data_IF_580726456871
#
_entry.id   IF_580726456871
#
_cell.length_a   1.000
_cell.length_b   1.000
_cell.length_c   1.000
_cell.angle_alpha   90.00
_cell.angle_beta   90.00
_cell.angle_gamma   90.00
#
_symmetry.space_group_name_H-M   'P 1'
#
loop_
_entity.id
_entity.type
_entity.pdbx_description
1 polymer ?
#
# COMPACT_ATOMS: atom_id res chain seq x y z
N UNK A 1 -11.95 5.16 -51.63
CA UNK A 1 -12.27 5.57 -50.15
C UNK A 1 -11.46 4.44 -49.60
N UNK A 2 -10.04 5.41 -49.27
CA UNK A 2 -8.87 4.71 -48.74
C UNK A 2 -9.41 4.34 -47.40
N UNK A 3 -9.80 3.17 -46.88
CA UNK A 3 -9.86 2.33 -45.69
C UNK A 3 -8.53 2.10 -44.76
N UNK A 4 -7.83 3.44 -44.06
CA UNK A 4 -6.71 3.85 -43.44
C UNK A 4 -6.78 3.22 -41.84
N UNK A 5 -6.70 1.84 -41.82
CA UNK A 5 -7.43 1.41 -40.41
C UNK A 5 -5.95 1.05 -39.78
N UNK A 6 -4.92 1.29 -40.49
CA UNK A 6 -3.66 0.78 -39.58
C UNK A 6 -2.81 2.17 -39.69
N UNK A 7 -1.92 2.69 -38.51
CA UNK A 7 -0.96 3.28 -38.78
C UNK A 7 0.28 2.72 -39.17
N UNK A 8 0.32 1.24 -38.59
CA UNK A 8 2.03 0.90 -38.88
C UNK A 8 1.93 0.23 -40.42
N UNK A 9 3.41 0.48 -41.16
CA UNK A 9 3.47 0.18 -42.35
C UNK A 9 5.24 -0.49 -42.17
N UNK A 10 4.84 -1.57 -43.44
CA UNK A 10 6.46 -1.89 -43.58
C UNK A 10 7.36 -1.16 -44.00
N UNK A 11 8.78 -1.65 -44.21
CA UNK A 11 9.65 -0.58 -44.59
C UNK A 11 9.15 0.06 -46.55
N UNK A 12 8.51 -0.90 -46.88
CA UNK A 12 7.99 -0.94 -48.42
C UNK A 12 6.84 -0.02 -48.66
N UNK A 13 6.23 0.39 -47.37
CA UNK A 13 5.06 1.34 -47.09
C UNK A 13 3.82 0.56 -47.05
N UNK A 14 3.73 -0.91 -47.07
CA UNK A 14 2.42 -1.68 -47.07
C UNK A 14 1.84 -1.29 -45.30
N UNK A 15 0.85 -1.53 -45.26
CA UNK A 15 0.00 -1.56 -44.23
C UNK A 15 0.55 -2.90 -43.57
N UNK A 16 0.52 -2.97 -42.12
CA UNK A 16 0.55 -4.39 -41.48
C UNK A 16 -0.68 -4.55 -41.55
N UNK A 17 -0.53 -5.87 -41.03
CA UNK A 17 -1.88 -6.54 -41.01
C UNK A 17 -2.18 -5.87 -39.38
N UNK A 18 -3.79 -6.15 -38.87
CA UNK A 18 -4.07 -5.67 -37.10
C UNK A 18 -3.45 -6.71 -36.23
N UNK A 19 -3.19 -7.59 -36.44
CA UNK A 19 -2.34 -9.10 -35.69
C UNK A 19 -1.33 -8.69 -35.27
N UNK A 20 -0.44 -7.91 -36.35
CA UNK A 20 0.87 -7.63 -36.58
C UNK A 20 0.85 -6.30 -35.56
N UNK A 21 -0.02 -5.76 -35.44
CA UNK A 21 0.18 -4.63 -34.49
C UNK A 21 -0.21 -4.47 -33.61
N UNK A 22 -1.28 -5.33 -33.35
CA UNK A 22 -1.22 -5.73 -31.75
C UNK A 22 -0.40 -6.25 -31.06
N UNK A 23 0.68 -7.29 -32.39
CA UNK A 23 1.93 -7.65 -31.28
C UNK A 23 2.70 -6.31 -30.59
N UNK A 24 3.18 -5.43 -31.63
CA UNK A 24 3.47 -4.40 -31.55
C UNK A 24 3.42 -3.77 -30.53
N UNK A 25 2.22 -3.41 -30.24
CA UNK A 25 1.07 -2.61 -29.14
C UNK A 25 1.45 -3.63 -27.82
N UNK A 26 1.18 -4.82 -27.53
CA UNK A 26 1.32 -5.40 -26.87
C UNK A 26 2.73 -5.33 -26.10
N UNK A 27 3.90 -5.67 -27.36
CA UNK A 27 5.40 -5.22 -26.47
C UNK A 27 5.30 -3.61 -25.73
N UNK A 28 4.78 -2.64 -26.96
CA UNK A 28 5.14 -1.69 -26.19
C UNK A 28 4.20 -1.21 -24.73
N UNK A 29 3.15 -1.95 -24.57
CA UNK A 29 2.56 -1.51 -23.59
C UNK A 29 3.07 -2.17 -22.26
N UNK A 30 3.55 -3.82 -22.20
CA UNK A 30 4.36 -4.24 -21.49
C UNK A 30 5.72 -3.66 -20.81
N UNK A 31 6.21 -2.76 -21.80
CA UNK A 31 7.54 -2.25 -21.85
C UNK A 31 7.04 -1.46 -20.56
N UNK A 32 5.99 -0.23 -21.00
CA UNK A 32 5.38 1.06 -20.70
C UNK A 32 3.96 0.98 -21.05
N UNK A 33 3.06 0.62 -19.62
CA UNK A 33 1.71 0.37 -19.56
C UNK A 33 0.82 2.21 -20.18
N UNK A 34 2.02 3.12 -19.60
CA UNK A 34 0.95 4.22 -20.07
C UNK A 34 0.98 4.57 -21.13
N UNK A 35 1.97 4.24 -21.97
CA UNK A 35 2.20 4.27 -23.50
C UNK A 35 0.59 3.65 -24.66
N UNK A 36 -0.03 2.92 -23.81
CA UNK A 36 -1.34 2.53 -24.17
C UNK A 36 -2.69 3.83 -24.74
N UNK A 37 -2.36 5.10 -23.51
CA UNK A 37 -3.02 6.10 -24.11
C UNK A 37 -2.58 6.85 -24.95
N UNK A 38 -1.25 6.95 -25.16
CA UNK A 38 -0.94 7.05 -26.16
C UNK A 38 -0.94 6.84 -27.70
N UNK A 39 -0.96 5.83 -27.40
CA UNK A 39 -1.54 5.01 -28.83
C UNK A 39 -2.72 4.81 -28.82
N UNK A 40 -3.85 4.64 -28.40
CA UNK A 40 -5.36 5.10 -28.65
C UNK A 40 -5.49 6.72 -28.75
N UNK A 41 -4.54 7.77 -28.66
CA UNK A 41 -4.54 9.30 -29.20
C UNK A 41 -4.40 9.31 -30.85
N UNK A 42 -3.60 8.24 -31.76
CA UNK A 42 -2.40 8.54 -32.78
C UNK A 42 -3.69 8.62 -33.75
N UNK A 43 -4.92 7.59 -33.50
CA UNK A 43 -6.20 7.58 -35.07
C UNK A 43 -7.28 7.11 -34.06
N UNK A 44 -8.13 7.49 -34.80
CA UNK A 44 -9.27 7.24 -34.60
C UNK A 44 -9.63 5.48 -35.21
N UNK A 45 -9.38 4.96 -36.26
CA UNK A 45 -9.21 3.52 -36.56
C UNK A 45 -8.06 2.79 -35.60
N UNK A 46 -7.12 3.20 -34.91
CA UNK A 46 -6.28 2.76 -33.92
C UNK A 46 -7.01 2.76 -32.72
N UNK A 47 -7.74 3.70 -32.70
CA UNK A 47 -8.46 3.76 -30.99
C UNK A 47 -9.46 2.91 -30.92
N UNK A 48 -9.90 2.45 -32.14
CA UNK A 48 -11.33 1.52 -32.19
C UNK A 48 -10.30 -0.14 -32.02
N UNK A 49 -9.66 -0.18 -33.26
CA UNK A 49 -9.21 -1.69 -32.84
C UNK A 49 -8.26 -1.74 -31.11
N UNK A 50 -7.68 -0.83 -30.94
CA UNK A 50 -7.28 -1.28 -29.66
C UNK A 50 -8.83 -1.12 -28.23
N UNK A 51 -9.54 -0.48 -28.30
CA UNK A 51 -10.34 -0.54 -27.59
C UNK A 51 -11.56 -2.14 -27.76
N UNK A 52 -10.99 -2.27 -29.11
CA UNK A 52 -12.14 -3.76 -29.32
C UNK A 52 -11.18 -5.26 -28.90
N UNK A 53 -9.71 -4.73 -29.18
CA UNK A 53 -8.87 -5.57 -28.26
C UNK A 53 -8.46 -5.91 -26.77
N UNK A 54 -9.02 -4.66 -26.28
CA UNK A 54 -8.30 -4.10 -25.08
C UNK A 54 -8.23 -5.08 -24.12
N UNK A 55 -9.54 -5.96 -23.81
CA UNK A 55 -9.76 -7.18 -22.72
C UNK A 55 -8.79 -8.60 -23.52
N UNK A 56 -8.50 -8.96 -24.61
CA UNK A 56 -7.57 -9.46 -24.92
C UNK A 56 -6.27 -9.66 -24.85
N UNK A 57 -5.32 -8.12 -24.73
CA UNK A 57 -4.24 -7.54 -24.96
C UNK A 57 -3.74 -7.64 -23.38
N UNK A 58 -4.64 -7.00 -22.59
CA UNK A 58 -4.36 -7.17 -21.09
C UNK A 58 -4.84 -8.09 -19.86
N UNK A 59 -5.25 -9.28 -21.21
CA UNK A 59 -5.11 -10.66 -20.56
C UNK A 59 -3.78 -11.55 -20.84
N UNK A 60 -3.26 -11.11 -22.02
CA UNK A 60 -2.32 -12.00 -22.54
C UNK A 60 -1.09 -10.96 -21.60
N UNK A 61 -1.14 -9.62 -21.52
CA UNK A 61 -0.12 -8.95 -20.62
C UNK A 61 0.27 -9.55 -19.60
N UNK A 62 -0.82 -10.11 -18.55
CA UNK A 62 -0.78 -10.18 -17.10
C UNK A 62 -0.57 -11.60 -16.95
N UNK A 63 -1.11 -12.72 -17.81
CA UNK A 63 -0.59 -13.60 -18.08
C UNK A 63 0.77 -13.88 -18.10
N UNK A 64 1.73 -13.39 -19.07
CA UNK A 64 3.00 -13.29 -18.82
C UNK A 64 4.14 -12.31 -17.72
N UNK A 65 3.35 -12.17 -16.74
CA UNK A 65 3.62 -10.95 -15.72
C UNK A 65 3.86 -11.25 -14.71
N UNK A 66 5.15 -11.98 -14.20
CA UNK A 66 5.18 -12.63 -12.87
C UNK A 66 5.46 -11.41 -11.77
N UNK A 67 5.26 -10.25 -12.54
CA UNK A 67 5.57 -8.82 -11.16
C UNK A 67 4.01 -8.68 -10.55
N UNK A 68 3.39 -9.54 -11.38
CA UNK A 68 1.41 -9.41 -11.05
C UNK A 68 1.22 -10.26 -9.29
N UNK A 69 2.04 -10.83 -9.34
CA UNK A 69 1.75 -12.02 -8.13
C UNK A 69 0.81 -11.58 -6.85
N UNK A 70 1.65 -10.20 -6.24
CA UNK A 70 1.70 -9.90 -5.01
C UNK A 70 0.58 -8.75 -5.03
N UNK A 71 0.14 -8.08 -6.32
CA UNK A 71 -0.67 -6.85 -6.41
C UNK A 71 -2.33 -7.04 -6.49
N UNK A 72 -2.78 -7.90 -6.20
CA UNK A 72 -4.22 -8.43 -6.11
C UNK A 72 -4.83 -8.22 -7.44
N UNK A 73 -3.89 -9.17 -8.56
CA UNK A 73 -4.75 -9.00 -9.97
C UNK A 73 -5.64 -10.18 -10.24
N UNK A 74 -6.16 -10.80 -8.79
CA UNK A 74 -7.14 -11.48 -9.60
C UNK A 74 -8.60 -11.12 -9.13
N UNK A 75 -8.35 -10.04 -8.56
CA UNK A 75 -10.07 -9.06 -8.33
C UNK A 75 -10.41 -8.31 -9.58
N UNK A 76 -12.12 -8.99 -9.53
CA UNK A 76 -12.65 -7.76 -10.80
C UNK A 76 -12.56 -6.67 -10.50
N UNK A 77 -12.11 -5.69 -9.13
CA UNK A 77 -12.38 -4.06 -9.45
C UNK A 77 -11.33 -3.86 -8.30
N UNK A 78 -9.95 -2.99 -8.64
CA UNK A 78 -9.85 -2.88 -7.37
C UNK A 78 -9.54 -0.99 -7.50
N UNK A 79 -9.10 -0.72 -5.83
CA UNK A 79 -8.49 0.61 -5.56
C UNK A 79 -7.32 0.77 -6.58
N UNK A 80 -7.79 2.31 -7.03
CA UNK A 80 -6.51 2.80 -7.62
C UNK A 80 -5.32 3.20 -6.66
N UNK A 81 -4.35 2.83 -6.61
CA UNK A 81 -3.57 3.76 -5.79
C UNK A 81 -2.53 4.91 -6.46
N UNK A 82 -2.71 5.33 -7.86
CA UNK A 82 -2.74 6.35 -8.96
C UNK A 82 -3.40 7.63 -8.49
N UNK A 83 -4.63 7.77 -7.58
CA UNK A 83 -5.43 8.98 -7.33
C UNK A 83 -5.79 9.07 -6.16
N UNK A 84 -4.95 9.86 -5.27
CA UNK A 84 -5.47 10.02 -3.57
C UNK A 84 -7.09 10.52 -4.04
N UNK A 85 -7.95 10.29 -3.12
CA UNK A 85 -7.72 9.33 -1.31
C UNK A 85 -8.22 7.85 -1.79
N UNK A 86 -7.85 7.64 -3.27
CA UNK A 86 -8.25 5.89 -3.67
C UNK A 86 -9.53 5.29 -3.61
N UNK A 87 -10.45 6.27 -3.79
CA UNK A 87 -11.77 5.65 -3.94
C UNK A 87 -12.25 5.40 -5.26
N UNK A 88 -11.27 5.40 -6.14
CA UNK A 88 -11.37 5.57 -7.29
C UNK A 88 -11.19 3.98 -7.94
N UNK A 89 -11.55 3.59 -8.66
CA UNK A 89 -11.65 2.08 -9.06
C UNK A 89 -11.04 1.82 -10.24
N UNK A 90 -10.78 0.53 -10.28
CA UNK A 90 -10.25 0.01 -11.73
C UNK A 90 -10.66 -1.00 -11.97
N UNK A 91 -11.60 -1.57 -13.39
CA UNK A 91 -11.97 -2.75 -13.96
C UNK A 91 -10.84 -3.64 -13.96
N UNK A 92 -10.60 -5.08 -14.05
CA UNK A 92 -10.21 -6.47 -14.49
C UNK A 92 -9.99 -6.17 -15.90
N UNK A 93 -9.07 -6.57 -16.47
CA UNK A 93 -8.72 -6.73 -17.91
C UNK A 93 -8.64 -5.48 -18.83
N UNK A 94 -8.17 -4.32 -18.28
CA UNK A 94 -8.50 -2.71 -18.48
C UNK A 94 -7.04 -2.44 -18.78
N UNK A 95 -6.71 -1.52 -19.66
CA UNK A 95 -5.40 -0.92 -20.08
C UNK A 95 -4.79 -0.24 -18.90
N UNK A 96 -6.20 0.65 -18.16
CA UNK A 96 -5.82 1.01 -16.28
C UNK A 96 -5.62 -0.13 -15.80
N UNK A 97 -6.01 -0.88 -15.59
CA UNK A 97 -6.09 -1.88 -14.82
C UNK A 97 -4.70 -2.77 -14.86
N UNK A 98 -4.18 -2.84 -16.10
CA UNK A 98 -2.73 -3.52 -16.47
C UNK A 98 -1.69 -2.19 -15.69
N UNK A 99 -1.74 -1.35 -15.96
CA UNK A 99 -1.48 0.13 -15.77
C UNK A 99 -1.35 -0.17 -14.14
N UNK A 100 -2.59 -0.06 -13.15
CA UNK A 100 -2.41 0.33 -12.30
C UNK A 100 -1.80 -0.96 -11.33
N UNK A 101 -2.05 -2.65 -11.86
CA UNK A 101 -1.43 -3.60 -11.58
C UNK A 101 0.19 -3.68 -11.76
N UNK A 102 1.05 -2.47 -12.49
CA UNK A 102 2.36 -2.10 -12.45
C UNK A 102 2.57 -1.67 -11.73
N UNK A 103 1.90 -0.22 -11.47
CA UNK A 103 2.02 0.41 -10.61
C UNK A 103 2.27 -0.14 -8.86
N UNK A 104 1.37 -0.56 -8.46
CA UNK A 104 1.28 -1.70 -7.30
C UNK A 104 2.47 -2.20 -7.21
N UNK A 105 2.67 -3.50 -8.53
CA UNK A 105 4.00 -4.35 -8.22
C UNK A 105 5.41 -3.22 -7.62
N UNK A 106 5.63 -1.90 -8.81
CA UNK A 106 6.60 -1.22 -8.60
C UNK A 106 6.75 -0.75 -7.13
N UNK A 107 5.75 -0.40 -6.42
CA UNK A 107 5.36 0.37 -5.20
C UNK A 107 5.67 -0.95 -4.38
N UNK A 108 5.22 -2.23 -3.92
CA UNK A 108 6.06 -3.42 -3.90
C UNK A 108 7.46 -3.43 -4.16
N UNK A 109 8.30 -3.23 -4.50
CA UNK A 109 9.58 -3.39 -4.74
C UNK A 109 10.17 -1.94 -3.98
N UNK A 110 9.32 -0.96 -4.43
CA UNK A 110 10.34 0.11 -3.25
C UNK A 110 10.10 -0.31 -1.99
N UNK A 111 8.93 -0.34 -1.75
CA UNK A 111 8.93 -1.01 -0.26
C UNK A 111 9.56 -1.75 0.28
N UNK A 112 9.66 -2.50 -0.38
CA UNK A 112 10.14 -3.75 0.23
C UNK A 112 11.93 -3.60 0.19
N UNK A 113 12.02 -2.73 -0.33
CA UNK A 113 13.69 -2.22 0.05
C UNK A 113 14.05 -0.84 0.39
N UNK A 114 12.82 -0.46 1.15
CA UNK A 114 13.18 1.19 1.49
C UNK A 114 13.06 0.87 3.70
N UNK A 115 14.20 1.90 4.19
CA UNK A 115 14.04 1.87 5.32
C UNK A 115 12.72 1.78 6.47
N UNK A 116 11.89 1.94 5.60
CA UNK A 116 10.59 1.91 6.36
C UNK A 116 9.96 0.10 6.78
N UNK A 117 10.29 -0.53 6.08
CA UNK A 117 10.16 -1.98 6.24
C UNK A 117 11.75 -3.19 6.55
N UNK A 118 12.96 -2.03 6.90
CA UNK A 118 13.62 -2.68 7.25
C UNK A 118 13.95 -3.65 8.81
N UNK A 119 14.23 -4.80 8.30
CA UNK A 119 14.51 -5.67 9.52
C UNK A 119 15.76 -6.41 10.25
N UNK A 120 16.80 -5.38 9.98
CA UNK A 120 17.95 -5.81 9.94
C UNK A 120 18.73 -5.70 11.45
N UNK A 121 17.29 -4.97 11.99
CA UNK A 121 17.54 -4.31 13.72
C UNK A 121 17.45 -5.08 14.67
N UNK A 122 18.38 -6.12 15.03
CA UNK A 122 18.27 -7.17 16.54
C UNK A 122 17.78 -6.62 17.53
N UNK A 123 17.08 -5.10 17.23
CA UNK A 123 16.69 -4.86 19.13
C UNK A 123 14.95 -4.65 18.45
N UNK A 124 14.47 -4.80 18.18
CA UNK A 124 12.74 -5.30 17.93
C UNK A 124 12.53 -6.36 17.78
N UNK A 125 13.50 -7.56 18.00
CA UNK A 125 12.84 -8.87 18.11
C UNK A 125 12.13 -9.75 16.19
N UNK A 126 12.24 -8.70 15.35
CA UNK A 126 11.46 -8.87 14.18
C UNK A 126 11.82 -10.52 13.59
N UNK A 127 11.21 -10.92 12.58
CA UNK A 127 10.93 -12.58 12.09
C UNK A 127 12.21 -12.73 11.46
N UNK A 128 13.08 -13.56 11.97
CA UNK A 128 14.13 -14.17 11.48
C UNK A 128 14.41 -16.01 11.28
N UNK A 129 15.17 -15.99 10.93
CA UNK A 129 15.74 -17.24 10.65
C UNK A 129 17.24 -17.44 11.39
N UNK A 130 17.35 -18.94 12.38
CA UNK A 130 18.64 -18.75 12.72
C UNK A 130 19.36 -19.72 12.05
N UNK A 131 20.60 -19.54 11.70
CA UNK A 131 21.55 -20.70 11.25
C UNK A 131 21.24 -20.59 9.31
N UNK A 132 21.15 -19.52 8.67
CA UNK A 132 21.20 -18.96 7.64
C UNK A 132 22.00 -18.38 7.16
N UNK A 133 22.81 -18.19 5.77
CA UNK A 133 23.02 -17.12 5.15
C UNK A 133 22.47 -15.84 5.25
N UNK A 134 23.42 -14.94 5.56
CA UNK A 134 22.76 -13.01 5.41
C UNK A 134 22.04 -13.11 4.07
N UNK A 135 22.42 -13.64 2.75
CA UNK A 135 21.84 -13.30 1.83
C UNK A 135 20.64 -14.64 1.57
N UNK A 136 20.53 -15.35 1.52
CA UNK A 136 19.07 -16.01 1.84
C UNK A 136 18.03 -15.78 2.94
N UNK A 137 18.41 -15.11 3.89
CA UNK A 137 17.66 -14.73 4.39
C UNK A 137 17.09 -13.25 3.91
N UNK A 138 17.49 -12.26 3.16
CA UNK A 138 17.22 -11.07 2.70
C UNK A 138 15.85 -11.87 1.85
N UNK A 139 16.82 -12.48 0.96
CA UNK A 139 15.35 -12.89 0.14
C UNK A 139 14.09 -13.54 0.39
N UNK A 140 14.46 -14.64 1.76
CA UNK A 140 12.99 -15.29 1.99
C UNK A 140 12.43 -14.12 3.14
N UNK A 141 13.02 -12.52 3.51
CA UNK A 141 12.12 -11.54 4.19
C UNK A 141 11.88 -10.77 2.71
N UNK A 142 12.12 -11.10 1.72
CA UNK A 142 11.52 -10.32 0.32
C UNK A 142 10.62 -10.56 -0.02
N UNK A 143 10.07 -12.01 -0.14
CA UNK A 143 9.42 -13.01 -0.18
C UNK A 143 7.95 -12.82 0.24
N UNK A 144 8.57 -12.74 1.92
CA UNK A 144 7.50 -12.26 3.33
C UNK A 144 6.61 -10.74 3.10
N UNK A 145 7.91 -10.05 2.98
CA UNK A 145 7.23 -8.86 2.77
C UNK A 145 6.47 -8.52 1.50
N UNK A 146 7.10 -9.14 0.25
CA UNK A 146 6.06 -8.90 -0.96
C UNK A 146 4.55 -9.58 -0.72
N UNK A 147 4.54 -11.07 -0.19
CA UNK A 147 3.08 -11.36 0.06
C UNK A 147 2.43 -10.84 0.92
N UNK A 148 2.83 -10.33 2.28
CA UNK A 148 2.20 -9.43 3.28
C UNK A 148 1.71 -8.24 2.42
N UNK A 149 2.83 -7.47 2.06
CA UNK A 149 2.12 -6.36 0.86
C UNK A 149 0.75 -6.11 0.33
N UNK A 150 0.66 -7.80 -0.70
CA UNK A 150 -0.06 -8.50 -1.25
C UNK A 150 -1.42 -8.31 -0.37
N UNK A 151 -1.20 -8.91 1.08
CA UNK A 151 -2.38 -8.92 1.80
C UNK A 151 -3.38 -7.52 2.29
N UNK A 152 -2.17 -7.00 2.36
CA UNK A 152 -2.57 -4.60 2.43
C UNK A 152 -3.77 -4.64 0.97
N UNK A 153 -2.96 -4.83 -0.16
CA UNK A 153 -3.89 -4.97 -1.29
C UNK A 153 -5.11 -5.29 -0.87
N UNK A 154 -5.44 -7.02 -1.00
CA UNK A 154 -6.60 -7.19 -0.82
C UNK A 154 -7.48 -6.68 0.60
N UNK A 155 -6.86 -6.33 1.56
CA UNK A 155 -7.97 -5.45 2.30
C UNK A 155 -8.35 -4.12 2.06
N UNK A 156 -7.39 -3.26 1.53
CA UNK A 156 -8.00 -2.19 0.81
C UNK A 156 -9.06 -2.49 -0.33
N UNK A 157 -8.82 -3.65 -1.20
CA UNK A 157 -9.37 -3.78 -2.30
C UNK A 157 -11.16 -4.15 -1.74
N UNK A 158 -10.80 -4.76 -0.74
CA UNK A 158 -12.70 -5.26 -0.31
C UNK A 158 -13.61 -4.32 -0.23
N UNK A 159 -12.45 -3.12 -0.06
CA UNK A 159 -13.61 -1.78 0.25
C UNK A 159 -14.09 -1.38 -1.42
N UNK A 160 -13.25 -1.86 -2.20
CA UNK A 160 -13.71 -1.10 -3.91
C UNK A 160 -15.07 -1.34 -4.10
N UNK A 161 -15.39 0.39 -4.82
CA UNK A 161 -17.02 0.50 -4.91
C UNK A 161 -17.91 1.03 -3.84
N UNK A 162 -17.57 0.93 -2.83
CA UNK A 162 -18.08 1.83 -1.45
C UNK A 162 -17.75 3.45 -1.82
N UNK A 163 -18.62 3.69 -2.24
CA UNK A 163 -18.40 5.50 -2.40
C UNK A 163 -18.54 6.37 -1.44
N UNK A 164 -18.09 7.79 -1.56
CA UNK A 164 -18.05 8.72 -0.88
C UNK A 164 -19.58 8.96 -0.38
N UNK A 165 -20.72 9.00 -1.33
CA UNK A 165 -22.19 8.90 -1.48
C UNK A 165 -23.06 8.07 -0.39
N UNK A 166 -22.06 6.98 0.16
CA UNK A 166 -22.88 5.91 0.28
C UNK A 166 -23.16 6.30 2.20
N UNK A 167 -24.27 5.46 2.46
CA UNK A 167 -24.92 5.86 3.81
C UNK A 167 -24.10 5.10 4.59
N UNK A 168 -23.64 5.29 5.65
CA UNK A 168 -22.95 4.53 6.34
C UNK A 168 -21.65 3.38 6.24
N UNK A 169 -20.71 4.75 5.22
CA UNK A 169 -19.66 4.41 4.27
C UNK A 169 -18.67 3.81 5.12
N UNK A 170 -18.14 3.54 6.39
CA UNK A 170 -17.31 3.49 7.16
C UNK A 170 -17.86 2.85 7.97
N UNK A 171 -18.99 2.36 8.32
CA UNK A 171 -19.46 1.18 9.11
C UNK A 171 -19.19 0.37 8.04
N UNK A 172 -19.64 0.42 6.56
CA UNK A 172 -19.22 -0.74 5.59
C UNK A 172 -18.16 -1.33 5.56
N UNK A 173 -17.22 -0.32 5.15
CA UNK A 173 -15.96 -0.41 5.20
C UNK A 173 -15.40 -1.39 6.17
N UNK A 174 -15.46 -1.07 7.43
CA UNK A 174 -15.04 -1.88 8.72
C UNK A 174 -15.75 -3.18 8.63
N UNK A 175 -17.30 -3.29 7.87
CA UNK A 175 -17.53 -4.45 7.89
C UNK A 175 -16.71 -5.67 7.00
N UNK A 176 -16.60 -4.92 5.86
CA UNK A 176 -15.95 -5.55 4.55
C UNK A 176 -14.59 -6.32 5.06
N UNK A 177 -13.95 -5.01 5.52
CA UNK A 177 -12.60 -5.30 5.94
C UNK A 177 -12.37 -6.57 7.31
N UNK A 178 -13.20 -6.44 8.04
CA UNK A 178 -13.67 -7.10 9.01
C UNK A 178 -13.89 -8.79 8.70
N UNK A 179 -15.17 -8.79 7.31
CA UNK A 179 -15.39 -10.34 6.42
C UNK A 179 -14.07 -10.53 6.29
N UNK A 180 -13.23 -9.80 5.29
CA UNK A 180 -12.02 -10.59 4.75
C UNK A 180 -10.83 -11.20 6.05
N UNK A 181 -10.81 -10.25 6.98
CA UNK A 181 -10.10 -10.90 8.29
C UNK A 181 -10.41 -11.59 8.50
N UNK A 182 -11.90 -12.29 8.51
CA UNK A 182 -12.31 -13.58 8.97
C UNK A 182 -11.98 -14.63 8.17
N UNK A 183 -12.21 -14.24 6.83
CA UNK A 183 -11.01 -15.44 6.14
C UNK A 183 -10.25 -15.97 6.17
N UNK A 184 -9.36 -14.84 5.96
CA UNK A 184 -7.73 -15.43 5.62
C UNK A 184 -7.69 -16.09 7.20
N UNK A 185 -6.41 -16.82 6.56
CA UNK A 185 -5.27 -18.18 7.34
C UNK A 185 -4.88 -17.40 8.65
N UNK A 186 -4.71 -18.50 9.79
CA UNK A 186 -3.76 -17.54 11.09
C UNK A 186 -2.09 -17.22 10.26
N UNK A 187 -1.84 -18.06 9.07
CA UNK A 187 -0.57 -17.77 8.61
C UNK A 187 -0.39 -16.22 8.27
N UNK A 188 -1.59 -15.92 7.13
CA UNK A 188 -1.77 -14.54 6.36
C UNK A 188 -1.98 -13.93 7.66
N UNK A 189 -3.01 -13.64 8.29
CA UNK A 189 -2.87 -12.93 9.83
C UNK A 189 -1.48 -12.60 10.62
N UNK A 190 -0.81 -13.65 10.95
CA UNK A 190 0.46 -13.49 11.31
C UNK A 190 1.47 -12.73 10.56
N UNK A 191 0.98 -12.90 9.15
CA UNK A 191 2.23 -12.05 8.06
C UNK A 191 1.92 -10.51 8.12
N UNK A 192 0.31 -10.52 7.85
CA UNK A 192 -0.38 -9.08 8.00
C UNK A 192 0.23 -8.17 9.28
N UNK A 193 0.03 -8.97 10.49
CA UNK A 193 0.09 -8.21 11.58
C UNK A 193 1.40 -7.94 12.19
N UNK A 194 2.19 -9.06 11.81
CA UNK A 194 3.92 -8.72 11.54
C UNK A 194 4.17 -7.38 10.39
N UNK A 195 4.34 -7.78 9.30
CA UNK A 195 4.59 -6.67 8.68
C UNK A 195 3.87 -4.73 9.11
N UNK A 196 2.59 -5.09 9.38
CA UNK A 196 2.43 -3.73 9.80
C UNK A 196 2.88 -3.04 10.93
N UNK A 197 3.21 -3.83 11.94
CA UNK A 197 4.36 -3.11 13.18
C UNK A 197 5.79 -3.25 12.54
N UNK A 198 5.95 -3.69 11.71
CA UNK A 198 7.37 -3.62 10.93
C UNK A 198 7.39 -2.06 10.40
N UNK A 199 6.37 -1.86 9.26
CA UNK A 199 6.09 -0.55 9.23
C UNK A 199 5.63 0.54 10.22
N UNK A 200 5.09 0.20 11.23
CA UNK A 200 4.87 1.49 12.39
C UNK A 200 6.20 1.94 12.69
N UNK A 201 6.96 0.98 13.50
CA UNK A 201 8.48 1.36 13.79
C UNK A 201 9.30 1.85 13.15
N UNK A 202 9.07 1.10 11.37
CA UNK A 202 9.74 2.32 10.21
C UNK A 202 9.38 3.71 10.21
N UNK A 203 8.05 3.53 10.50
CA UNK A 203 7.77 5.07 10.94
C UNK A 203 7.63 5.83 11.49
N UNK A 204 7.86 5.31 13.22
CA UNK A 204 8.58 5.71 14.35
C UNK A 204 9.41 5.89 13.97
N UNK A 205 11.15 5.55 13.60
CA UNK A 205 12.34 5.93 13.39
C UNK A 205 12.51 7.20 12.49
N UNK A 206 11.76 6.89 11.42
CA UNK A 206 12.06 8.22 10.47
C UNK A 206 11.68 9.38 10.80
N UNK A 207 10.29 9.11 11.03
CA UNK A 207 9.51 10.42 11.58
C UNK A 207 10.53 11.19 12.71
N UNK A 208 10.79 10.44 14.07
CA UNK A 208 11.70 10.87 15.05
C UNK A 208 12.94 11.27 14.53
N UNK A 209 13.52 10.70 13.59
CA UNK A 209 14.63 11.31 12.72
C UNK A 209 14.69 12.65 12.09
N UNK A 210 13.39 13.29 11.64
CA UNK A 210 13.21 14.26 10.39
C UNK A 210 13.04 15.13 11.55
N UNK A 211 12.19 14.77 13.01
CA UNK A 211 12.07 15.64 14.08
C UNK A 211 12.82 16.85 14.45
N UNK A 212 14.12 15.93 14.85
CA UNK A 212 15.12 15.87 15.73
C UNK A 212 16.24 16.52 14.42
N UNK A 213 16.33 16.38 13.00
CA UNK A 213 16.88 16.96 11.70
C UNK A 213 16.23 18.50 12.07
N UNK A 214 14.83 18.42 12.05
CA UNK A 214 14.25 20.19 11.91
C UNK A 214 14.51 20.73 13.00
N UNK A 215 14.89 20.44 14.30
CA UNK A 215 15.23 20.95 15.64
C UNK A 215 16.30 21.51 15.63
N UNK A 216 16.93 20.78 15.02
CA UNK A 216 18.99 20.92 14.86
C UNK A 216 18.97 22.59 13.65
N UNK A 217 18.05 22.18 12.46
CA UNK A 217 17.99 23.10 11.45
C UNK A 217 17.55 24.79 11.98
N UNK A 218 16.92 24.83 13.08
CA UNK A 218 15.95 25.93 13.23
C UNK A 218 14.87 26.12 12.11
N UNK A 219 14.25 24.95 11.66
CA UNK A 219 13.31 25.17 10.13
C UNK A 219 11.97 24.69 10.83
N UNK A 220 11.06 25.48 10.76
CA UNK A 220 9.06 24.84 10.94
C UNK A 220 9.59 23.62 10.35
N UNK A 221 8.89 22.48 11.71
CA UNK A 221 8.29 21.23 11.51
C UNK A 221 7.67 21.25 10.36
N UNK A 222 7.69 19.54 9.91
CA UNK A 222 6.66 19.54 8.68
C UNK A 222 5.07 19.68 9.20
N UNK A 223 4.70 20.53 8.78
CA UNK A 223 2.96 21.22 9.08
C UNK A 223 1.90 20.07 9.18
N UNK A 224 2.44 19.16 10.15
CA UNK A 224 0.75 18.84 10.79
C UNK A 224 -0.09 19.68 11.36
N UNK A 225 -0.54 20.16 10.19
CA UNK A 225 -1.36 21.60 11.20
C UNK A 225 -2.20 20.94 12.43
N UNK A 226 -1.50 21.80 13.41
CA UNK A 226 -2.34 22.10 14.58
C UNK A 226 -3.54 22.60 14.73
N UNK A 227 -4.93 21.99 14.43
CA UNK A 227 -6.05 22.48 14.78
C UNK A 227 -6.71 22.60 15.98
N UNK A 228 -6.64 23.67 16.78
CA UNK A 228 -7.16 24.12 18.06
C UNK A 228 -8.07 23.24 18.66
N UNK A 229 -7.15 22.33 19.45
CA UNK A 229 -7.98 21.96 20.65
C UNK A 229 -7.16 22.01 21.56
N UNK A 230 -7.07 23.15 22.49
CA UNK A 230 -6.58 23.22 23.74
C UNK A 230 -7.03 22.29 24.70
N UNK A 231 -6.22 21.11 24.88
CA UNK A 231 -5.83 20.35 26.61
C UNK A 231 -4.40 19.29 26.52
N UNK A 232 -3.13 20.30 26.93
CA UNK A 232 -2.04 19.98 27.50
C UNK A 232 -0.42 19.35 25.98
N UNK A 233 -0.17 20.43 25.77
CA UNK A 233 1.06 20.35 24.79
C UNK A 233 1.88 21.43 26.23
N UNK A 234 2.93 21.17 26.62
CA UNK A 234 3.39 22.35 27.69
C UNK A 234 4.44 22.93 26.68
N UNK A 235 3.83 24.52 27.02
CA UNK A 235 4.70 25.60 26.67
C UNK A 235 5.89 25.64 26.68
N UNK A 236 6.70 25.43 25.84
CA UNK A 236 8.22 25.81 25.42
C UNK A 236 8.94 25.83 27.56
N UNK A 237 8.96 24.64 27.65
CA UNK A 237 9.63 24.42 29.14
C UNK A 237 11.15 23.31 28.45
N UNK A 238 11.97 23.59 28.75
CA UNK A 238 13.18 22.49 28.75
C UNK A 238 13.70 21.47 28.19
N UNK A 239 14.69 21.38 27.31
CA UNK A 239 15.42 20.53 26.52
C UNK A 239 15.32 18.61 26.77
N UNK A 240 15.03 18.43 28.04
CA UNK A 240 15.18 17.23 28.56
C UNK A 240 13.98 16.03 28.76
N UNK A 241 12.78 17.23 29.04
CA UNK A 241 11.05 16.40 29.52
C UNK A 241 10.92 16.49 27.50
N UNK A 242 11.35 17.21 26.46
CA UNK A 242 10.48 17.24 25.21
C UNK A 242 10.89 15.42 24.40
N UNK A 243 11.78 14.54 24.73
CA UNK A 243 12.07 13.29 24.47
C UNK A 243 11.47 12.44 24.65
N UNK A 244 10.35 12.41 26.07
CA UNK A 244 9.33 11.42 26.54
C UNK A 244 8.08 11.60 25.98
N UNK A 245 7.85 13.10 25.98
CA UNK A 245 6.62 13.69 25.39
C UNK A 245 6.10 13.59 23.88
N UNK A 246 7.54 13.97 23.11
CA UNK A 246 7.41 13.70 22.16
C UNK A 246 7.32 12.21 21.44
N UNK A 247 7.92 11.30 22.09
CA UNK A 247 7.89 9.59 21.49
C UNK A 247 6.14 9.34 22.11
N UNK A 248 5.49 9.45 23.03
CA UNK A 248 4.33 9.34 22.94
C UNK A 248 3.50 9.99 22.24
N UNK A 249 3.50 11.05 21.82
CA UNK A 249 2.83 11.86 20.40
C UNK A 249 3.34 11.06 19.19
N UNK A 250 4.80 10.82 19.13
CA UNK A 250 5.10 9.71 17.59
C UNK A 250 4.39 8.63 17.71
N UNK A 251 4.31 7.85 19.07
CA UNK A 251 3.52 6.92 19.25
C UNK A 251 2.15 6.76 18.62
N UNK A 252 1.71 7.54 18.91
CA UNK A 252 -0.04 8.32 18.96
C UNK A 252 -0.02 7.75 17.19
N UNK A 253 1.08 8.94 16.44
CA UNK A 253 1.14 9.08 14.88
C UNK A 253 1.33 7.24 14.58
N UNK A 254 2.00 6.67 14.62
CA UNK A 254 2.49 5.64 14.31
C UNK A 254 0.99 4.35 14.75
N UNK A 255 0.52 4.53 15.52
CA UNK A 255 -0.95 4.06 15.92
C UNK A 255 -1.71 4.25 14.60
N UNK A 256 -2.09 5.31 14.16
CA UNK A 256 -2.66 5.93 13.35
C UNK A 256 -2.22 5.71 12.01
N UNK A 257 -1.18 5.82 11.67
CA UNK A 257 -0.63 5.53 10.43
C UNK A 257 -0.53 3.40 10.24
N UNK A 258 -0.23 2.36 10.86
CA UNK A 258 -0.89 1.33 11.14
C UNK A 258 -2.74 1.05 10.55
N UNK A 259 -3.20 2.03 11.05
CA UNK A 259 -4.28 1.89 10.81
C UNK A 259 -4.87 2.25 8.87
N UNK A 260 -4.19 3.41 8.88
CA UNK A 260 -4.12 4.18 7.40
C UNK A 260 -3.80 3.46 6.49
N UNK A 261 -2.65 2.57 6.58
CA UNK A 261 -1.60 1.39 5.74
C UNK A 261 -2.13 0.45 5.68
N UNK A 262 -3.24 -0.29 6.63
CA UNK A 262 -4.12 -1.33 6.52
C UNK A 262 -5.35 -0.40 6.34
N UNK A 263 -5.69 0.42 6.46
CA UNK A 263 -7.12 0.85 5.38
C UNK A 263 -7.48 1.06 3.92
N UNK A 264 -5.55 2.12 3.48
CA UNK A 264 -5.48 2.41 2.12
C UNK A 264 -4.52 1.29 1.66
N UNK A 265 -3.68 0.52 2.19
CA UNK A 265 -2.75 -0.62 1.77
C UNK A 265 -1.72 0.25 1.56
N UNK A 266 -0.63 -0.52 0.94
CA UNK A 266 0.74 -0.14 0.87
C UNK A 266 1.02 1.37 0.27
N UNK A 267 0.14 1.65 -0.48
CA UNK A 267 -0.04 3.22 -1.24
C UNK A 267 0.19 4.35 -0.43
N UNK A 268 -0.36 3.99 1.01
CA UNK A 268 -0.22 5.07 2.05
C UNK A 268 1.38 5.25 2.54
N UNK A 269 1.58 3.93 3.00
CA UNK A 269 3.76 3.78 3.37
C UNK A 269 4.16 4.46 2.52
N UNK A 270 4.25 4.24 0.77
CA UNK A 270 5.05 5.22 0.07
C UNK A 270 4.19 6.28 0.43
N UNK A 271 3.48 6.97 0.21
CA UNK A 271 2.99 8.26 0.00
C UNK A 271 3.47 9.15 1.00
N UNK A 272 3.60 8.29 2.01
CA UNK A 272 4.84 9.21 3.35
C UNK A 272 5.90 9.19 2.62
N UNK A 273 7.10 8.13 2.61
CA UNK A 273 8.20 8.19 1.98
C UNK A 273 8.90 8.94 0.95
N UNK A 274 7.35 8.55 -0.15
CA UNK A 274 8.20 9.76 -1.36
C UNK A 274 7.27 9.95 -1.99
N UNK A 275 6.29 10.28 -1.51
CA UNK A 275 5.33 11.79 -1.66
C UNK A 275 6.06 13.03 -1.86
N UNK A 276 6.88 13.66 -1.15
CA UNK A 276 7.48 14.61 -1.07
C UNK A 276 8.38 14.87 -2.40
N UNK A 277 8.57 14.05 -2.89
CA UNK A 277 9.65 13.96 -4.67
C UNK A 277 8.64 14.36 -5.67
N UNK A 278 6.98 13.81 -5.57
CA UNK A 278 6.06 13.78 -6.61
C UNK A 278 5.67 15.19 -6.39
N UNK A 279 6.47 16.16 -6.92
CA UNK A 279 6.29 17.59 -7.24
C UNK A 279 4.75 17.97 -7.67
N UNK A 280 4.38 17.52 -8.57
CA UNK A 280 3.03 17.37 -9.18
C UNK A 280 1.75 16.66 -8.31
N UNK A 281 1.94 16.08 -7.64
CA UNK A 281 1.03 14.95 -6.89
C UNK A 281 0.79 15.67 -5.76
N UNK A 282 1.86 15.80 -4.82
CA UNK A 282 2.17 15.79 -3.23
C UNK A 282 0.87 15.02 -2.73
N UNK A 283 1.11 13.82 -2.87
CA UNK A 283 0.56 12.43 -1.84
C UNK A 283 0.35 12.13 -0.44
N UNK A 284 2.02 13.82 -0.01
CA UNK A 284 2.30 13.48 0.97
C UNK A 284 1.49 14.57 1.63
N UNK A 285 0.86 15.55 1.50
CA UNK A 285 0.44 16.02 2.09
C UNK A 285 -1.61 15.05 2.44
N UNK A 286 -1.96 14.47 1.09
CA UNK A 286 -2.97 13.65 1.43
C UNK A 286 -2.74 13.01 2.71
N UNK A 287 -1.74 12.24 3.07
CA UNK A 287 -1.10 11.32 4.01
C UNK A 287 -0.80 12.08 5.49
N UNK A 288 -0.49 13.63 5.59
CA UNK A 288 -0.62 14.42 6.77
C UNK A 288 -1.64 14.63 7.11
N UNK A 289 -2.78 14.95 5.96
CA UNK A 289 -4.35 15.40 6.26
C UNK A 289 -5.09 14.01 6.97
N UNK A 290 -4.60 12.56 6.69
CA UNK A 290 -5.01 11.30 7.05
C UNK A 290 -5.24 11.00 8.62
N UNK A 291 -3.23 11.22 8.91
CA UNK A 291 -2.97 10.96 10.25
C UNK A 291 -3.25 12.18 10.83
N UNK A 292 -3.49 13.52 10.69
CA UNK A 292 -4.49 14.64 11.84
C UNK A 292 -5.52 14.07 12.01
N UNK A 293 -6.49 13.62 10.68
CA UNK A 293 -8.04 13.31 10.65
C UNK A 293 -7.96 11.98 11.81
N UNK A 294 -6.85 11.47 11.51
CA UNK A 294 -6.87 9.85 12.41
C UNK A 294 -6.65 10.26 14.34
N UNK A 295 -6.12 11.46 14.34
CA UNK A 295 -5.45 11.78 15.69
C UNK A 295 -6.96 12.63 16.47
N UNK A 296 -7.72 13.29 15.52
CA UNK A 296 -8.55 13.90 15.55
C UNK A 296 -9.75 12.41 15.75
N UNK A 297 -9.59 11.86 15.44
CA UNK A 297 -10.46 10.85 15.62
C UNK A 297 -10.65 9.70 17.12
N UNK A 298 -9.23 9.59 17.21
CA UNK A 298 -8.20 9.36 18.55
C UNK A 298 -9.00 9.68 19.95
N UNK A 299 -8.85 11.55 19.43
CA UNK A 299 -9.00 12.28 20.46
C UNK A 299 -10.68 12.39 20.99
N UNK A 300 -11.00 12.58 19.88
CA UNK A 300 -12.78 12.19 19.83
C UNK A 300 -13.14 11.13 20.87
N UNK A 301 -12.69 10.01 20.19
CA UNK A 301 -13.05 8.53 21.44
C UNK A 301 -12.48 8.85 22.30
N UNK A 302 -11.26 8.74 22.74
CA UNK A 302 -10.91 9.38 24.54
C UNK A 302 -11.86 10.33 25.33
N UNK A 303 -12.54 11.15 24.47
CA UNK A 303 -13.26 12.58 25.23
C UNK A 303 -14.43 11.39 25.44
N UNK A 304 -14.77 10.41 24.55
CA UNK A 304 -16.46 9.92 25.12
C UNK A 304 -17.22 10.51 23.59
N UNK A 305 -16.62 11.62 22.80
CA UNK A 305 -17.42 12.13 22.12
C UNK A 305 -17.81 10.72 20.39
N UNK A 306 -16.97 9.92 20.65
CA UNK A 306 -17.16 9.08 19.81
C UNK A 306 -17.02 7.43 20.51
N UNK A 307 -18.05 6.14 19.75
CA UNK A 307 -17.93 4.93 20.37
C UNK A 307 -16.97 3.98 20.11
N UNK A 308 -16.46 4.20 18.70
CA UNK A 308 -16.10 3.88 17.51
C UNK A 308 -14.54 3.97 16.59
N UNK A 309 -14.09 3.96 17.45
CA UNK A 309 -12.04 3.57 17.26
C UNK A 309 -11.34 2.62 17.71
N UNK A 310 -11.80 1.58 16.80
CA UNK A 310 -11.22 -0.13 16.87
C UNK A 310 -10.32 0.18 16.15
N UNK A 311 -9.10 0.17 16.05
CA UNK A 311 -8.04 0.65 15.15
C UNK A 311 -7.86 -0.95 14.57
N UNK A 312 -7.88 -0.99 12.78
CA UNK A 312 -7.65 -2.10 11.94
C UNK A 312 -6.43 -3.13 12.59
N UNK A 313 -5.98 -2.72 13.11
CA UNK A 313 -4.58 -3.48 14.14
C UNK A 313 -4.87 -4.21 15.00
N UNK A 314 -6.18 -3.69 16.02
CA UNK A 314 -6.52 -4.06 16.78
C UNK A 314 -7.43 -5.75 16.57
N UNK A 315 -8.20 -5.47 15.49
CA UNK A 315 -9.22 -6.04 14.88
C UNK A 315 -8.22 -7.45 14.58
N UNK A 316 -7.32 -7.41 13.51
CA UNK A 316 -5.88 -8.17 12.93
C UNK A 316 -5.84 -9.23 14.22
N UNK A 317 -5.10 -8.57 15.57
CA UNK A 317 -5.08 -9.25 16.63
C UNK A 317 -5.99 -10.18 17.19
N UNK A 318 -6.53 -9.79 17.55
CA UNK A 318 -8.10 -10.04 17.63
C UNK A 318 -8.74 -11.58 17.36
N UNK A 319 -9.26 -11.39 16.17
CA UNK A 319 -9.21 -12.33 14.86
C UNK A 319 -8.36 -13.53 15.00
N UNK A 320 -6.79 -13.18 14.66
CA UNK A 320 -5.62 -14.26 14.74
C UNK A 320 -5.68 -14.10 16.46
N UNK A 321 -5.53 -14.11 17.32
CA UNK A 321 -5.67 -14.79 18.82
C UNK A 321 -7.06 -15.80 18.80
N UNK A 322 -7.81 -15.58 18.58
CA UNK A 322 -9.17 -16.20 18.72
C UNK A 322 -8.87 -17.30 17.49
N UNK A 323 -8.07 -17.33 16.65
CA UNK A 323 -8.01 -18.59 15.50
C UNK A 323 -7.02 -19.60 15.99
N UNK A 324 -5.86 -19.13 16.11
CA UNK A 324 -4.70 -19.50 16.97
C UNK A 324 -4.43 -19.78 18.02
N UNK A 325 -5.76 -19.65 19.18
CA UNK A 325 -6.28 -20.23 20.72
C UNK A 325 -5.21 -19.56 21.37
N UNK A 326 -4.36 -17.98 21.19
CA UNK A 326 -3.28 -17.62 22.27
C UNK A 326 -4.12 -15.96 22.41
N UNK A 327 -3.43 -15.48 23.64
CA UNK A 327 -3.66 -14.23 24.31
C UNK A 327 -3.12 -13.01 23.11
N UNK A 328 -3.66 -12.02 23.92
CA UNK A 328 -3.21 -10.59 23.18
C UNK A 328 -1.80 -10.25 23.73
N UNK A 329 -1.27 -11.06 24.50
CA UNK A 329 -0.22 -11.04 25.50
C UNK A 329 1.04 -11.62 24.53
N UNK A 330 0.66 -13.02 24.07
CA UNK A 330 1.20 -13.59 23.29
C UNK A 330 1.39 -13.51 21.93
N UNK A 331 0.53 -13.02 21.54
CA UNK A 331 0.03 -12.67 20.00
C UNK A 331 1.57 -12.31 18.98
N UNK A 332 2.18 -11.63 19.43
CA UNK A 332 3.19 -10.69 18.84
C UNK A 332 4.15 -12.73 18.51
N UNK A 333 4.51 -13.28 19.97
CA UNK A 333 5.19 -13.75 19.52
C UNK A 333 5.08 -15.20 19.01
N UNK A 334 3.70 -15.85 19.03
CA UNK A 334 3.26 -16.69 17.77
C UNK A 334 3.02 -16.23 16.45
N UNK A 335 2.38 -15.16 16.34
CA UNK A 335 2.84 -14.83 15.27
C UNK A 335 4.13 -14.97 14.05
N UNK A 336 5.16 -14.05 15.14
CA UNK A 336 6.48 -14.51 14.62
C UNK A 336 6.82 -15.63 14.20
N UNK A 337 6.26 -16.43 15.11
CA UNK A 337 6.52 -17.84 15.34
C UNK A 337 6.21 -18.95 13.96
N UNK A 338 4.87 -18.18 13.50
CA UNK A 338 4.25 -18.39 12.49
C UNK A 338 4.64 -18.23 11.30
N UNK A 339 5.32 -16.64 11.14
CA UNK A 339 6.14 -16.09 9.97
C UNK A 339 7.62 -16.84 9.61
N UNK A 340 8.60 -17.13 10.69
CA UNK A 340 9.54 -17.72 10.72
C UNK A 340 9.57 -18.93 10.16
N UNK A 341 8.22 -19.81 10.82
CA UNK A 341 7.97 -21.21 10.22
C UNK A 341 8.03 -21.53 8.78
N UNK A 342 6.99 -20.20 7.88
CA UNK A 342 6.56 -19.97 6.90
C UNK A 342 7.51 -19.66 5.84
N UNK A 343 8.34 -18.92 6.51
CA UNK A 343 9.27 -18.32 5.96
C UNK A 343 10.58 -19.21 5.08
N UNK A 344 11.05 -20.38 6.26
CA UNK A 344 11.48 -21.14 5.93
C UNK A 344 10.81 -22.35 5.03
N UNK A 345 10.19 -22.63 4.87
CA UNK A 345 9.16 -23.40 3.51
C UNK A 345 9.38 -23.00 2.19
N UNK A 346 9.74 -21.50 2.51
CA UNK A 346 9.71 -20.39 0.54
C UNK A 346 10.89 -21.19 -0.16
N UNK A 347 10.71 -21.80 -1.40
CA UNK A 347 11.21 -22.27 -2.79
C UNK A 347 12.21 -21.04 -3.20
N UNK A 348 13.32 -21.11 -2.74
CA UNK A 348 14.18 -19.83 -3.57
C UNK A 348 14.37 -19.56 -4.99
#
# INVERSE_FOLDING_TARGET
MSDTWNLLKSHGGIPLAPEVCLRVVEYAIDDEPKVAAVLMGLSKSFCLLLRSYETSLAKALSKNDDRLEHVNAAQPIALSSRLPPGDATVTTLTYEWYLEMRCRASLIDFLVQHEITDMDDDTNGWPTIENIHKSELLLRQTVFKKRAFGLLYQLADCTAGIKNSTPDRDQRIRAEQGRLLESLSETDLSALGCLVEIVGQGFFTIFKNKLLASSRLGQSLPYIAHSQSSVLVPSATQLNDLSQNNDNWIRECMCVFEDRVQRYGPYFAWSFVAGANNRARRPDLWVNDEIQQGLDDMNSFEMGHTMAYASLQSVVWRVFCRKNGCTLQDSWNEAKTLVESEMAEYKL
#
